data_IF_656152302198
#
_entry.id   IF_656152302198
#
_cell.length_a   1.000
_cell.length_b   1.000
_cell.length_c   1.000
_cell.angle_alpha   90.00
_cell.angle_beta   90.00
_cell.angle_gamma   90.00
#
_symmetry.space_group_name_H-M   'P 1'
#
loop_
_entity.id
_entity.type
_entity.pdbx_description
1 polymer ?
#
# COMPACT_ATOMS: atom_id res chain seq x y z
N UNK A 1 18.30 8.15 -0.33
CA UNK A 1 16.89 7.53 -0.60
C UNK A 1 16.86 6.38 0.71
N UNK A 2 15.82 5.84 1.42
CA UNK A 2 15.46 5.16 2.47
C UNK A 2 15.36 3.77 2.02
N UNK A 3 15.93 2.99 2.66
CA UNK A 3 15.59 1.31 2.23
C UNK A 3 14.17 1.10 2.38
N UNK A 4 13.58 0.07 1.49
CA UNK A 4 12.27 0.15 1.64
C UNK A 4 11.96 -1.39 0.91
N UNK A 5 11.18 -2.38 1.38
CA UNK A 5 10.30 -3.08 0.91
C UNK A 5 9.07 -3.05 0.86
N UNK A 6 8.33 -3.74 -0.36
CA UNK A 6 6.61 -3.34 -0.08
C UNK A 6 6.54 -5.18 -0.36
N UNK A 7 5.44 -5.76 0.45
CA UNK A 7 5.40 -7.51 0.11
C UNK A 7 4.02 -7.28 0.24
N UNK A 8 3.64 -7.70 -1.64
CA UNK A 8 1.94 -7.91 -1.83
C UNK A 8 1.46 -9.49 -1.41
N UNK A 9 0.46 -9.76 -0.98
CA UNK A 9 -0.04 -11.06 -0.98
C UNK A 9 -1.74 -10.87 -1.59
N UNK A 10 -1.87 -11.89 -1.77
CA UNK A 10 -3.43 -12.38 -2.71
C UNK A 10 -4.53 -12.13 -1.29
N UNK A 11 -5.37 -11.54 -1.27
CA UNK A 11 -6.58 -11.23 -0.03
C UNK A 11 -7.52 -12.53 -0.45
N UNK A 12 -7.35 -13.36 0.36
CA UNK A 12 -8.13 -15.41 -0.16
C UNK A 12 -9.53 -14.63 0.15
N UNK A 13 -9.97 -13.15 0.96
CA UNK A 13 -11.33 -13.02 1.48
C UNK A 13 -11.62 -11.68 0.29
N UNK A 14 -11.22 -11.87 -0.94
CA UNK A 14 -11.39 -10.78 -1.89
C UNK A 14 -12.63 -11.52 -2.38
N UNK A 15 -13.41 -10.48 -2.91
CA UNK A 15 -15.13 -11.17 -2.88
C UNK A 15 -16.21 -11.70 -2.06
N UNK A 16 -15.37 -12.08 -0.79
CA UNK A 16 -16.53 -12.55 0.81
C UNK A 16 -16.93 -11.55 1.20
N UNK A 17 -18.01 -12.31 1.56
CA UNK A 17 -19.17 -11.58 2.54
C UNK A 17 -19.07 -11.30 3.78
N UNK A 18 -19.17 -9.88 4.40
CA UNK A 18 -19.12 -9.84 6.21
C UNK A 18 -20.28 -9.95 6.52
N UNK A 19 -21.35 -10.02 5.65
CA UNK A 19 -23.25 -9.85 6.11
C UNK A 19 -23.81 -9.20 4.78
N UNK A 20 -25.34 -9.25 4.83
CA UNK A 20 -26.21 -8.74 3.75
C UNK A 20 -25.52 -7.63 3.28
N UNK A 21 -25.17 -7.93 1.67
CA UNK A 21 -24.67 -6.86 0.61
C UNK A 21 -23.04 -5.95 1.12
N UNK A 22 -22.60 -6.37 2.02
CA UNK A 22 -20.87 -6.08 2.43
C UNK A 22 -20.26 -7.11 1.96
N UNK A 23 -19.44 -6.79 0.68
CA UNK A 23 -18.28 -7.25 0.06
C UNK A 23 -16.83 -6.96 0.52
N UNK A 24 -15.76 -7.84 0.62
CA UNK A 24 -14.71 -6.71 0.66
C UNK A 24 -14.07 -6.79 -0.74
N UNK A 25 -13.24 -5.47 -1.01
CA UNK A 25 -13.18 -5.03 -2.37
C UNK A 25 -11.46 -4.57 -2.25
N UNK A 26 -10.71 -5.61 -1.55
CA UNK A 26 -9.20 -5.02 -1.15
C UNK A 26 -8.93 -6.59 -1.97
N UNK A 27 -8.06 -6.31 -3.51
CA UNK A 27 -7.69 -7.64 -4.16
C UNK A 27 -6.57 -7.72 -3.48
N UNK A 28 -5.47 -7.52 -3.16
CA UNK A 28 -4.32 -7.70 -2.58
C UNK A 28 -4.16 -6.93 -1.01
N UNK A 29 -3.32 -7.40 0.03
CA UNK A 29 -3.16 -6.84 1.22
C UNK A 29 -1.33 -7.06 1.24
N UNK A 30 -0.87 -6.20 2.22
CA UNK A 30 0.88 -5.97 2.05
C UNK A 30 1.07 -5.71 2.88
N UNK A 31 2.43 -5.25 3.31
CA UNK A 31 3.34 -4.62 3.89
C UNK A 31 4.68 -3.93 3.53
N UNK A 32 4.33 -2.65 4.14
CA UNK A 32 5.82 -2.09 3.91
C UNK A 32 6.17 -2.11 4.98
N UNK A 33 7.89 -2.22 4.58
CA UNK A 33 8.72 -1.88 5.98
C UNK A 33 9.77 -1.22 5.02
N UNK A 34 10.06 -0.40 6.44
CA UNK A 34 11.18 0.35 6.22
C UNK A 34 12.29 0.18 7.05
N UNK A 35 13.83 -0.38 6.75
CA UNK A 35 14.76 -0.27 7.40
C UNK A 35 15.44 0.85 8.45
N UNK A 36 15.42 0.89 9.36
CA UNK A 36 16.87 2.07 10.29
C UNK A 36 15.80 3.90 10.27
N UNK A 37 15.21 3.78 11.25
CA UNK A 37 14.52 2.39 12.39
C UNK A 37 13.67 1.62 11.53
N UNK A 38 13.51 0.59 12.22
CA UNK A 38 12.37 0.12 11.60
C UNK A 38 11.09 0.36 11.43
N UNK A 39 10.31 0.39 10.29
CA UNK A 39 8.99 0.51 10.93
C UNK A 39 8.29 0.16 10.11
N UNK A 40 6.80 -0.46 9.98
CA UNK A 40 6.20 -0.98 9.32
C UNK A 40 4.67 -0.62 9.13
N UNK A 41 4.08 -0.34 8.01
CA UNK A 41 3.22 -0.31 7.72
C UNK A 41 2.26 -1.29 6.70
N UNK A 42 0.82 -1.39 7.18
CA UNK A 42 -0.18 -1.93 6.13
C UNK A 42 -0.67 -1.52 4.97
N UNK A 43 -0.97 -1.78 4.03
CA UNK A 43 -2.35 -1.78 2.99
C UNK A 43 -2.58 -2.57 2.74
N UNK A 44 -4.33 -2.21 1.86
CA UNK A 44 -5.44 -2.69 1.22
C UNK A 44 -5.25 -2.02 -0.15
N UNK A 45 -5.61 -2.99 -0.77
CA UNK A 45 -5.31 -2.43 -2.57
C UNK A 45 -6.67 -1.91 -3.41
N UNK A 46 -7.41 -1.10 -3.44
CA UNK A 46 -8.53 -0.78 -3.99
C UNK A 46 -8.49 -0.38 -5.38
N UNK A 47 -9.77 -0.66 -6.17
CA UNK A 47 -9.97 0.47 -7.51
C UNK A 47 -9.42 1.70 -7.11
N UNK A 48 -9.26 2.73 -7.75
CA UNK A 48 -9.28 4.30 -7.76
C UNK A 48 -10.71 4.60 -7.22
N UNK A 49 -11.41 4.40 -7.40
CA UNK A 49 -12.93 4.69 -7.22
C UNK A 49 -13.42 4.32 -5.92
N UNK A 50 -13.22 2.59 -5.58
CA UNK A 50 -13.34 2.48 -3.77
C UNK A 50 -12.42 3.19 -3.07
N UNK A 51 -11.04 3.31 -3.45
CA UNK A 51 -9.56 4.38 -2.63
C UNK A 51 -10.51 5.55 -2.42
N UNK A 52 -10.73 6.61 -3.35
CA UNK A 52 -10.93 7.44 -2.68
C UNK A 52 -12.35 8.05 -1.68
N UNK A 53 -13.53 6.81 -2.03
CA UNK A 53 -14.39 7.23 -1.19
C UNK A 53 -14.29 6.37 -0.24
N UNK A 54 -13.00 5.77 0.46
CA UNK A 54 -13.07 5.32 1.58
C UNK A 54 -11.89 6.69 2.06
N UNK A 55 -11.94 7.35 1.97
CA UNK A 55 -11.11 8.80 2.46
C UNK A 55 -12.29 9.09 3.98
N UNK A 56 -11.63 9.54 4.51
CA UNK A 56 -12.28 9.86 5.82
C UNK A 56 -11.51 11.23 6.81
N UNK A 57 -10.40 11.19 6.31
CA UNK A 57 -9.38 12.47 6.90
C UNK A 57 -9.54 13.19 6.25
N UNK A 58 -9.01 14.73 6.49
CA UNK A 58 -8.88 15.90 6.11
C UNK A 58 -7.54 15.48 4.96
N UNK A 59 -6.61 15.39 5.53
CA UNK A 59 -5.00 14.79 4.54
C UNK A 59 -5.60 13.86 3.65
N UNK A 60 -6.46 12.63 4.29
CA UNK A 60 -6.37 11.56 2.64
C UNK A 60 -7.40 12.38 1.86
N UNK A 61 -8.56 13.24 2.06
CA UNK A 61 -9.25 14.03 1.07
C UNK A 61 -8.36 15.07 0.13
N UNK A 62 -7.47 16.23 0.98
CA UNK A 62 -6.51 16.99 0.40
C UNK A 62 -5.50 15.68 -0.57
N UNK A 63 -5.17 14.54 -0.21
CA UNK A 63 -4.49 13.88 -1.29
C UNK A 63 -5.31 13.11 -2.53
N UNK A 64 -6.56 12.86 -2.11
CA UNK A 64 -7.56 12.71 -3.22
C UNK A 64 -7.17 14.22 -4.61
N UNK A 65 -7.43 15.18 -4.06
CA UNK A 65 -7.49 16.25 -4.43
C UNK A 65 -6.80 16.67 -5.04
N UNK A 66 -5.46 16.75 -4.75
CA UNK A 66 -3.99 16.12 -5.16
C UNK A 66 -4.35 15.10 -6.53
N UNK A 67 -4.60 14.24 -6.18
CA UNK A 67 -4.13 13.31 -7.52
C UNK A 67 -5.33 13.60 -8.79
N UNK A 68 -6.20 14.11 -8.57
CA UNK A 68 -7.61 14.31 -9.65
C UNK A 68 -6.56 15.34 -10.72
N UNK A 69 -5.87 16.14 -10.57
CA UNK A 69 -5.15 16.63 -11.68
C UNK A 69 -3.66 15.94 -12.20
N UNK A 70 -3.94 14.70 -11.84
CA UNK A 70 -2.70 13.57 -11.94
C UNK A 70 -2.52 13.08 -13.37
N UNK A 71 -1.84 12.22 -13.74
CA UNK A 71 -2.06 10.70 -15.33
C UNK A 71 -2.87 9.64 -14.51
N UNK A 72 -2.39 9.16 -12.90
CA UNK A 72 -2.37 8.35 -11.62
C UNK A 72 -3.93 7.92 -11.78
N UNK A 73 -4.97 8.59 -11.56
CA UNK A 73 -6.11 8.36 -11.66
C UNK A 73 -6.69 7.95 -12.81
N UNK A 74 -6.05 8.32 -13.77
CA UNK A 74 -6.82 7.50 -15.22
C UNK A 74 -5.58 6.62 -15.90
N UNK A 75 -5.07 6.30 -15.17
CA UNK A 75 -4.14 4.78 -15.07
C UNK A 75 -5.35 3.76 -15.35
N UNK A 76 -5.63 2.68 -16.12
CA UNK A 76 -6.39 1.41 -16.33
C UNK A 76 -6.28 0.50 -15.18
N UNK A 77 -6.50 0.22 -14.68
CA UNK A 77 -6.38 -0.87 -13.60
C UNK A 77 -5.54 -0.49 -12.39
N UNK A 78 -5.57 1.05 -12.22
CA UNK A 78 -4.72 1.02 -11.16
C UNK A 78 -5.35 0.64 -9.92
N UNK A 79 -4.30 0.32 -8.66
CA UNK A 79 -5.35 -0.48 -7.62
C UNK A 79 -4.42 0.66 -6.60
N UNK A 80 -5.16 1.50 -5.62
CA UNK A 80 -4.41 1.77 -4.39
C UNK A 80 -4.97 1.76 -3.10
N UNK A 81 -4.12 2.14 -2.57
CA UNK A 81 -4.01 1.85 -0.85
C UNK A 81 -4.21 3.05 0.19
N UNK A 82 -4.95 3.30 0.97
CA UNK A 82 -4.41 4.02 1.88
C UNK A 82 -3.36 3.37 3.42
N UNK A 83 -2.95 4.12 3.65
CA UNK A 83 -1.56 3.80 5.02
C UNK A 83 -1.62 3.45 5.93
N UNK A 84 -2.11 2.49 6.48
CA UNK A 84 -1.79 2.00 8.18
C UNK A 84 -0.46 1.90 8.62
N UNK A 85 0.15 2.41 9.81
CA UNK A 85 1.07 2.28 10.76
C UNK A 85 0.88 0.92 11.86
N UNK A 86 1.73 0.73 11.46
CA UNK A 86 1.53 -0.70 12.59
C UNK A 86 2.09 -0.71 13.52
N UNK A 87 1.64 -0.31 14.92
CA UNK A 87 2.22 -0.29 16.34
C UNK A 87 2.27 -1.69 16.52
N UNK A 88 3.04 -2.06 16.90
CA UNK A 88 3.90 -3.44 17.33
C UNK A 88 3.20 -3.66 18.57
N UNK A 89 3.68 -2.72 19.47
CA UNK A 89 3.35 -2.92 21.23
C UNK A 89 2.42 -2.65 21.75
N UNK A 90 1.78 -1.56 20.73
CA UNK A 90 -0.21 -1.21 20.93
C UNK A 90 -0.55 -2.60 20.17
N UNK A 91 -0.24 -3.20 19.45
CA UNK A 91 -1.08 -4.23 18.58
C UNK A 91 -1.88 -3.34 18.00
N UNK A 92 -1.88 -1.90 17.43
CA UNK A 92 -2.84 -1.27 16.79
C UNK A 92 -2.46 -0.48 15.26
N UNK A 93 -3.41 -0.37 14.59
CA UNK A 93 -3.53 0.45 13.26
C UNK A 93 -3.64 1.70 13.49
N UNK A 94 -3.05 2.58 12.60
CA UNK A 94 -3.41 3.63 12.97
C UNK A 94 -2.76 4.59 10.91
N UNK A 95 -3.88 5.39 10.65
CA UNK A 95 -4.16 6.24 9.46
C UNK A 95 -2.96 6.85 9.29
N UNK A 96 -2.30 6.90 8.85
CA UNK A 96 -1.52 7.94 8.13
C UNK A 96 -1.73 8.88 7.35
N UNK A 97 -0.73 10.39 6.65
CA UNK A 97 -0.64 10.85 5.77
C UNK A 97 -0.04 9.96 4.68
N UNK A 98 -0.37 9.75 3.09
CA UNK A 98 -0.10 9.11 2.38
C UNK A 98 -0.85 8.05 1.77
N UNK A 99 -0.32 7.84 0.36
CA UNK A 99 -0.46 6.59 -0.20
C UNK A 99 0.08 5.52 -1.15
N UNK A 100 -0.45 4.15 -1.32
CA UNK A 100 0.19 3.23 -2.28
C UNK A 100 -0.47 2.99 -3.87
N UNK A 101 0.01 3.66 -4.73
CA UNK A 101 -0.48 2.95 -5.84
C UNK A 101 0.68 2.39 -6.32
N UNK A 102 -0.29 1.04 -7.07
CA UNK A 102 0.25 -0.05 -8.04
C UNK A 102 -0.31 0.37 -9.39
N UNK A 103 0.50 0.52 -10.57
CA UNK A 103 0.15 0.65 -12.02
C UNK A 103 0.29 -0.93 -12.38
N UNK A 104 -0.41 -2.10 -12.42
CA UNK A 104 0.06 -3.73 -12.83
C UNK A 104 0.34 -3.57 -14.91
N UNK A 105 -0.01 -2.62 -14.96
CA UNK A 105 -0.17 -2.73 -16.55
C UNK A 105 1.55 -2.24 -16.87
N UNK A 106 2.35 -1.21 -15.80
CA UNK A 106 3.70 -0.74 -16.27
C UNK A 106 4.54 -1.42 -15.40
N UNK A 107 4.15 -2.45 -14.17
CA UNK A 107 4.85 -2.78 -12.93
C UNK A 107 5.66 -1.61 -12.34
N UNK A 108 4.45 -0.90 -12.23
CA UNK A 108 5.51 0.50 -11.28
C UNK A 108 4.39 0.83 -10.17
N UNK A 109 5.06 0.96 -8.82
CA UNK A 109 4.75 1.28 -7.71
C UNK A 109 4.88 2.66 -6.69
N UNK A 110 3.94 3.13 -6.91
CA UNK A 110 4.24 4.79 -6.56
C UNK A 110 3.83 5.05 -4.69
N UNK A 111 4.51 5.70 -4.16
CA UNK A 111 4.23 5.39 -2.89
C UNK A 111 5.03 6.82 -2.13
N UNK A 112 3.74 7.38 -1.39
CA UNK A 112 3.85 8.17 -0.35
C UNK A 112 3.39 8.39 0.85
N UNK A 113 4.51 8.47 2.03
CA UNK A 113 4.23 8.21 3.21
C UNK A 113 5.04 9.82 3.97
N UNK A 114 3.49 10.40 5.01
CA UNK A 114 3.95 11.77 5.76
C UNK A 114 3.72 11.38 7.16
N UNK A 115 4.51 9.95 7.54
CA UNK A 115 4.37 10.13 9.18
C UNK A 115 4.89 10.45 9.89
N UNK A 116 4.94 12.25 10.22
CA UNK A 116 5.53 13.00 11.04
C UNK A 116 6.56 12.55 12.44
N UNK A 117 5.29 11.94 13.15
CA UNK A 117 4.85 11.46 14.84
C UNK A 117 6.24 10.39 14.69
N UNK A 118 6.64 9.53 13.69
CA UNK A 118 7.48 8.31 13.68
C UNK A 118 8.78 8.96 12.69
N UNK A 119 8.92 10.38 12.51
CA UNK A 119 10.12 10.66 11.69
C UNK A 119 9.75 10.22 9.79
N UNK A 120 8.80 10.00 9.99
CA UNK A 120 9.14 8.81 8.13
C UNK A 120 8.24 9.89 7.32
N UNK A 121 8.94 10.43 6.47
CA UNK A 121 8.42 11.34 5.16
C UNK A 121 8.99 11.31 4.09
N UNK A 122 8.72 10.67 2.61
CA UNK A 122 9.12 10.26 1.93
C UNK A 122 8.35 9.91 0.85
N UNK A 123 8.68 9.74 -0.46
CA UNK A 123 8.16 9.39 -1.86
C UNK A 123 9.35 8.48 -2.39
N UNK A 124 8.36 6.99 -2.85
CA UNK A 124 9.12 6.28 -3.66
C UNK A 124 8.75 5.85 -4.49
N UNK A 125 9.47 5.93 -5.84
CA UNK A 125 8.97 5.21 -7.13
C UNK A 125 9.53 3.74 -7.25
N UNK A 126 8.82 2.62 -7.69
CA UNK A 126 9.77 1.19 -6.98
C UNK A 126 9.27 0.43 -7.94
N UNK A 127 10.05 -0.27 -8.93
CA UNK A 127 9.60 -1.16 -10.18
C UNK A 127 9.38 -2.53 -9.55
N UNK A 128 8.05 -3.03 -9.64
CA UNK A 128 7.27 -4.23 -9.40
C UNK A 128 7.80 -5.44 -9.96
N UNK A 129 8.34 -6.44 -9.11
CA UNK A 129 8.64 -7.44 -9.44
C UNK A 129 8.01 -8.78 -9.11
N UNK A 130 6.93 -9.96 -9.71
CA UNK A 130 6.51 -10.80 -9.48
C UNK A 130 7.14 -12.16 -8.53
N UNK A 131 6.65 -12.59 -8.14
CA UNK A 131 7.58 -13.84 -7.30
C UNK A 131 7.17 -15.31 -8.34
N UNK A 132 8.45 -15.83 -8.57
CA UNK A 132 8.36 -17.07 -8.59
C UNK A 132 6.86 -18.28 -8.56
N UNK A 133 6.91 -17.98 -7.12
CA UNK A 133 6.00 -18.63 -6.22
C UNK A 133 5.53 -18.03 -5.70
N UNK A 134 3.95 -17.86 -5.86
CA UNK A 134 3.10 -17.56 -5.09
C UNK A 134 2.12 -18.64 -4.19
N UNK A 135 1.13 -17.91 -3.08
CA UNK A 135 0.33 -19.06 -2.31
C UNK A 135 0.04 -18.27 -0.92
N UNK A 136 -0.45 -19.10 -0.09
CA UNK A 136 -1.25 -18.99 1.11
C UNK A 136 0.32 -18.35 2.04
N UNK A 137 0.43 -17.17 2.29
CA UNK A 137 1.70 -16.64 3.22
C UNK A 137 2.77 -16.04 2.75
N UNK A 138 2.69 -16.44 1.22
CA UNK A 138 3.80 -15.82 0.50
C UNK A 138 3.85 -14.78 -0.76
N UNK A 139 4.50 -13.75 -0.97
CA UNK A 139 3.95 -12.72 -1.58
C UNK A 139 4.03 -13.15 -3.23
N UNK A 140 2.53 -12.10 -3.89
CA UNK A 140 3.06 -12.43 -5.12
C UNK A 140 3.16 -11.72 -5.90
N UNK A 141 4.08 -10.78 -5.32
CA UNK A 141 4.71 -9.51 -5.79
C UNK A 141 6.06 -8.57 -4.94
N UNK A 142 6.67 -8.12 -5.33
CA UNK A 142 7.47 -7.33 -4.51
C UNK A 142 7.60 -6.16 -5.30
N UNK A 143 8.11 -4.97 -4.16
CA UNK A 143 8.74 -3.67 -4.91
C UNK A 143 9.72 -3.03 -3.71
N UNK A 144 11.04 -3.30 -4.01
CA UNK A 144 11.71 -2.60 -3.38
C UNK A 144 12.90 -1.95 -3.77
N UNK A 145 14.00 -1.19 -3.32
CA UNK A 145 15.20 -0.18 -4.09
C UNK A 145 16.42 -0.81 -2.64
N UNK A 146 16.21 -2.40 -2.33
CA UNK A 146 17.28 -3.03 -1.45
C UNK A 146 17.25 -4.30 -2.26
N UNK A 147 18.35 -4.86 -1.91
CA UNK A 147 18.60 -6.21 -1.80
C UNK A 147 17.67 -6.92 -0.46
N UNK A 148 16.81 -7.70 -0.52
CA UNK A 148 16.22 -8.21 0.68
C UNK A 148 17.45 -9.36 1.13
N UNK A 149 17.91 -9.65 1.15
CA UNK A 149 19.29 -10.78 1.26
C UNK A 149 19.40 -10.26 2.47
N UNK A 150 19.80 -8.91 2.60
CA UNK A 150 20.17 -8.26 3.50
C UNK A 150 19.20 -7.99 4.42
N UNK A 151 17.81 -8.58 4.51
CA UNK A 151 16.73 -8.20 5.59
C UNK A 151 16.50 -9.28 6.26
N UNK A 152 17.03 -10.41 6.20
CA UNK A 152 16.64 -11.55 7.29
C UNK A 152 16.28 -11.36 8.59
#
# INVERSE_FOLDING_TARGET
>A
MREIAVRMFINEKFAGSYGNMVFNRAAYNGSIELHNPMQKYLVDFYSYIHWENRAQTQEQIDIVNELINTDLPKAPNILMSWILHWDRDAKIKQTVPGFCAYLPDSGEMHLRIGDEQRGTKGSWDLPVRHCKNAGPKLPVFIATNVDLTVWQ
#
